data_IF_555797221172
#
_entry.id   IF_555797221172
#
_cell.length_a   1.000
_cell.length_b   1.000
_cell.length_c   1.000
_cell.angle_alpha   90.00
_cell.angle_beta   90.00
_cell.angle_gamma   90.00
#
_symmetry.space_group_name_H-M   'P 1'
#
loop_
_entity.id
_entity.type
_entity.pdbx_description
1 polymer ?
#
# COMPACT_ATOMS: atom_id res chain seq x y z
N UNK A 1 -53.97 -27.65 48.49
CA UNK A 1 -52.26 -27.07 48.37
C UNK A 1 -51.13 -28.02 47.95
N UNK A 2 -50.23 -27.13 47.34
CA UNK A 2 -49.22 -27.58 46.57
C UNK A 2 -48.16 -27.91 46.89
N UNK A 3 -47.85 -28.51 46.34
CA UNK A 3 -45.90 -28.84 46.11
C UNK A 3 -45.88 -30.30 45.27
N UNK A 4 -45.64 -29.48 44.34
CA UNK A 4 -45.07 -31.02 43.22
C UNK A 4 -44.07 -29.79 42.16
N UNK A 5 -43.25 -29.18 42.48
CA UNK A 5 -42.37 -28.66 41.55
C UNK A 5 -40.97 -27.90 41.87
N UNK A 6 -40.05 -29.20 42.01
CA UNK A 6 -38.67 -28.64 43.00
C UNK A 6 -37.45 -29.68 42.17
N UNK A 7 -37.86 -30.44 41.40
CA UNK A 7 -36.75 -31.57 41.00
C UNK A 7 -36.76 -31.73 39.49
N UNK A 8 -36.89 -31.09 38.09
CA UNK A 8 -36.89 -30.92 37.18
C UNK A 8 -36.04 -30.07 36.36
N UNK A 9 -34.91 -29.11 37.50
CA UNK A 9 -34.30 -28.16 36.93
C UNK A 9 -32.71 -27.72 37.10
N UNK A 10 -32.45 -29.38 37.14
CA UNK A 10 -30.97 -29.52 37.20
C UNK A 10 -30.06 -30.21 36.12
N UNK A 11 -31.01 -31.24 35.12
CA UNK A 11 -30.47 -31.70 33.91
C UNK A 11 -30.83 -30.90 33.16
N UNK A 12 -30.83 -29.93 32.57
CA UNK A 12 -31.23 -29.23 31.56
C UNK A 12 -30.27 -28.04 31.41
N UNK A 13 -28.96 -27.90 32.57
CA UNK A 13 -28.38 -26.90 32.21
C UNK A 13 -26.44 -27.51 31.85
N UNK A 14 -26.80 -28.88 32.00
CA UNK A 14 -25.44 -29.15 31.02
C UNK A 14 -25.33 -30.06 30.01
N UNK A 15 -25.63 -29.16 28.89
CA UNK A 15 -25.79 -29.19 27.38
C UNK A 15 -25.32 -27.95 26.23
N UNK A 16 -24.79 -27.02 27.80
CA UNK A 16 -24.30 -26.03 26.61
C UNK A 16 -22.72 -25.59 26.49
N UNK A 17 -22.08 -26.60 26.49
CA UNK A 17 -20.76 -26.78 26.46
C UNK A 17 -20.13 -27.92 25.33
N UNK A 18 -20.62 -26.86 23.90
CA UNK A 18 -19.88 -27.63 22.54
C UNK A 18 -20.57 -27.16 21.88
N UNK A 19 -20.92 -25.86 21.48
CA UNK A 19 -20.82 -25.26 20.46
C UNK A 19 -19.22 -24.28 19.97
N UNK A 20 -19.00 -24.95 19.05
CA UNK A 20 -17.43 -24.38 18.97
C UNK A 20 -18.08 -23.20 17.83
N UNK A 21 -17.99 -21.95 17.87
CA UNK A 21 -18.77 -21.11 17.03
C UNK A 21 -17.76 -21.37 15.64
N UNK A 22 -18.57 -22.10 14.79
CA UNK A 22 -18.38 -22.28 13.24
C UNK A 22 -18.05 -20.60 12.71
N UNK A 23 -16.75 -20.80 12.25
CA UNK A 23 -16.20 -19.68 11.36
C UNK A 23 -17.32 -18.99 10.30
N UNK A 24 -18.01 -17.46 11.02
CA UNK A 24 -18.65 -17.35 9.71
C UNK A 24 -18.05 -17.03 8.51
N UNK A 25 -18.35 -17.89 7.15
CA UNK A 25 -18.07 -18.10 6.14
C UNK A 25 -18.84 -17.59 5.04
N UNK A 26 -20.34 -16.79 5.59
CA UNK A 26 -21.25 -16.47 5.10
C UNK A 26 -21.41 -15.22 5.35
N UNK A 27 -20.76 -14.33 4.95
CA UNK A 27 -21.28 -12.85 4.38
C UNK A 27 -20.60 -12.40 3.01
N UNK A 28 -20.61 -13.18 2.10
CA UNK A 28 -20.00 -12.20 0.56
C UNK A 28 -21.12 -12.00 -0.52
N UNK A 29 -22.03 -11.54 0.59
CA UNK A 29 -23.49 -10.41 -0.27
C UNK A 29 -22.54 -9.34 -0.80
N UNK A 30 -23.28 -9.40 -2.18
CA UNK A 30 -23.13 -8.16 -3.10
C UNK A 30 -22.75 -6.87 -2.91
N UNK A 31 -21.84 -6.72 -3.76
CA UNK A 31 -21.54 -5.43 -4.62
C UNK A 31 -22.63 -4.15 -3.82
N UNK A 32 -21.39 -2.97 -2.75
CA UNK A 32 -21.73 -1.99 -2.93
C UNK A 32 -21.08 -1.11 -4.06
N UNK A 33 -21.47 -0.31 -4.63
CA UNK A 33 -20.91 0.82 -5.49
C UNK A 33 -20.15 1.94 -4.63
N UNK A 34 -19.09 1.92 -4.25
CA UNK A 34 -18.52 3.08 -3.82
C UNK A 34 -17.11 2.34 -2.77
N UNK A 35 -16.76 1.53 -2.61
CA UNK A 35 -15.48 1.05 -1.95
C UNK A 35 -14.15 0.69 -2.62
N UNK A 36 -13.49 2.06 -2.49
CA UNK A 36 -12.25 1.51 -3.39
C UNK A 36 -11.50 -0.46 -2.98
N UNK A 37 -10.67 -0.37 -3.92
CA UNK A 37 -10.74 -1.81 -3.61
C UNK A 37 -9.61 -2.03 -2.63
N UNK A 38 -9.45 -2.71 -1.60
CA UNK A 38 -8.03 -2.90 -1.01
C UNK A 38 -6.54 -2.74 -1.53
N UNK A 39 -6.53 -3.97 -2.37
CA UNK A 39 -5.47 -3.57 -3.18
C UNK A 39 -4.98 -2.07 -3.68
N UNK A 40 -5.60 -1.33 -4.34
CA UNK A 40 -6.09 -0.15 -5.09
C UNK A 40 -4.66 0.92 -4.65
N UNK A 41 -4.60 1.41 -2.70
CA UNK A 41 -3.97 2.03 -2.33
C UNK A 41 -1.93 1.58 -2.45
N UNK A 42 -2.26 -0.26 -2.35
CA UNK A 42 -0.71 -0.71 -2.75
C UNK A 42 -0.31 -0.48 -4.66
N UNK A 43 -0.75 -0.37 -5.05
CA UNK A 43 -0.61 -0.20 -6.78
C UNK A 43 -0.39 1.28 -6.72
N UNK A 44 -0.91 2.05 -6.08
CA UNK A 44 -0.83 3.51 -6.62
C UNK A 44 0.71 3.90 -5.78
N UNK A 45 1.03 3.18 -4.69
CA UNK A 45 2.32 3.04 -4.29
C UNK A 45 3.36 2.74 -4.91
N UNK A 46 3.05 1.74 -5.29
CA UNK A 46 4.15 1.43 -6.40
C UNK A 46 4.20 1.93 -7.98
N UNK A 47 3.16 2.45 -8.49
CA UNK A 47 3.05 3.18 -9.67
C UNK A 47 3.77 4.54 -9.34
N UNK A 48 3.45 5.43 -8.30
CA UNK A 48 4.17 6.42 -7.93
C UNK A 48 5.80 6.31 -7.63
N UNK A 49 5.87 5.50 -7.08
CA UNK A 49 7.55 5.39 -6.77
C UNK A 49 8.35 4.48 -8.24
N UNK A 50 7.76 3.95 -9.22
CA UNK A 50 8.11 3.31 -10.09
C UNK A 50 7.86 4.52 -11.18
N UNK A 51 7.26 5.27 -11.35
CA UNK A 51 7.04 6.55 -12.46
C UNK A 51 8.19 7.31 -11.86
N UNK A 52 8.24 7.24 -10.72
CA UNK A 52 9.52 8.60 -10.08
C UNK A 52 10.78 7.91 -10.55
N UNK A 53 11.12 6.86 -10.65
CA UNK A 53 12.46 6.27 -11.01
C UNK A 53 12.41 6.51 -12.42
N UNK A 54 11.25 6.22 -13.37
CA UNK A 54 11.51 5.96 -14.77
C UNK A 54 11.56 7.37 -15.26
N UNK A 55 10.91 8.40 -15.11
CA UNK A 55 11.07 10.15 -15.28
C UNK A 55 11.94 10.35 -15.99
N UNK A 56 13.35 10.43 -15.03
CA UNK A 56 14.26 10.71 -14.64
C UNK A 56 15.46 9.89 -15.45
N UNK A 57 14.94 8.55 -16.20
CA UNK A 57 16.08 7.80 -16.81
C UNK A 57 15.64 8.04 -18.03
N UNK A 58 13.95 8.20 -18.32
CA UNK A 58 14.00 8.85 -19.85
C UNK A 58 14.84 10.12 -20.02
N UNK A 59 14.20 11.37 -19.15
CA UNK A 59 14.94 12.25 -19.73
C UNK A 59 16.21 11.86 -19.51
N UNK A 60 17.00 11.41 -18.85
CA UNK A 60 18.61 10.86 -19.29
C UNK A 60 18.68 10.67 -20.63
N UNK A 61 18.25 9.64 -20.55
CA UNK A 61 18.63 8.43 -21.84
C UNK A 61 18.15 9.86 -23.60
N UNK A 62 17.18 10.80 -23.24
CA UNK A 62 17.38 11.30 -23.99
C UNK A 62 18.24 12.88 -24.48
N UNK A 63 18.36 13.47 -23.18
CA UNK A 63 19.06 14.44 -22.97
C UNK A 63 21.09 13.77 -23.21
N UNK A 64 21.12 12.54 -23.24
CA UNK A 64 22.33 11.70 -22.85
C UNK A 64 22.67 11.35 -24.33
N UNK A 65 21.62 10.70 -25.38
CA UNK A 65 21.85 11.08 -26.73
C UNK A 65 22.25 12.51 -27.07
N UNK A 66 21.48 13.30 -26.93
CA UNK A 66 21.64 14.75 -27.51
C UNK A 66 22.61 15.26 -27.52
N UNK A 67 23.60 15.06 -26.24
CA UNK A 67 24.58 15.28 -26.07
C UNK A 67 25.53 14.78 -26.65
N UNK A 68 26.04 13.82 -26.38
CA UNK A 68 26.75 12.57 -27.16
C UNK A 68 27.05 13.13 -28.86
N UNK A 69 25.18 12.82 -29.55
CA UNK A 69 25.72 13.58 -30.55
C UNK A 69 26.26 14.56 -31.11
N UNK A 70 26.01 15.49 -30.27
CA UNK A 70 26.57 17.58 -30.70
C UNK A 70 28.40 17.05 -30.47
N UNK A 71 28.89 16.03 -29.33
CA UNK A 71 30.48 16.06 -28.71
C UNK A 71 31.03 15.08 -29.56
N UNK A 72 30.62 14.45 -30.19
CA UNK A 72 31.15 13.04 -31.30
C UNK A 72 31.96 12.34 -30.00
N UNK A 73 31.87 12.39 -28.99
CA UNK A 73 32.75 11.51 -27.47
C UNK A 73 31.82 10.37 -27.64
N UNK A 74 32.79 9.29 -27.41
CA UNK A 74 31.83 7.80 -27.17
C UNK A 74 31.45 7.96 -25.88
N UNK A 75 30.46 7.19 -25.29
CA UNK A 75 29.41 7.53 -24.69
C UNK A 75 29.73 7.52 -22.83
N UNK A 76 30.16 8.62 -22.78
CA UNK A 76 30.67 9.44 -21.20
C UNK A 76 30.15 10.25 -21.36
N UNK A 77 29.57 11.18 -21.88
CA UNK A 77 28.49 11.95 -21.46
C UNK A 77 27.13 11.38 -21.26
N UNK A 78 26.87 10.40 -21.59
CA UNK A 78 25.66 9.96 -21.57
C UNK A 78 25.52 9.05 -20.35
N UNK A 79 26.94 8.41 -19.60
CA UNK A 79 26.81 7.79 -18.13
C UNK A 79 27.01 9.06 -17.03
N UNK A 80 27.18 9.78 -17.81
CA UNK A 80 27.45 11.12 -16.86
C UNK A 80 26.15 12.14 -16.49
N UNK A 81 25.69 11.56 -17.44
CA UNK A 81 23.74 12.26 -17.92
C UNK A 81 23.09 11.39 -16.72
N UNK A 82 23.41 10.14 -17.01
CA UNK A 82 22.34 8.91 -16.32
C UNK A 82 22.85 9.00 -14.81
N UNK A 83 24.17 9.30 -14.25
CA UNK A 83 24.58 9.39 -12.87
C UNK A 83 23.85 10.72 -12.55
N UNK A 84 24.06 11.76 -13.59
CA UNK A 84 23.05 12.87 -12.57
C UNK A 84 21.59 12.65 -12.45
N UNK A 85 21.05 12.16 -13.50
CA UNK A 85 19.61 11.64 -13.70
C UNK A 85 19.42 10.46 -12.59
N UNK A 86 20.20 9.81 -12.09
CA UNK A 86 20.13 8.59 -10.66
C UNK A 86 20.46 9.98 -9.75
N UNK A 87 21.30 10.81 -9.33
CA UNK A 87 21.10 11.96 -8.28
C UNK A 87 20.17 12.50 -7.98
N UNK A 88 19.75 13.10 -9.33
CA UNK A 88 18.09 13.58 -9.08
C UNK A 88 17.07 13.07 -8.78
N UNK A 89 16.92 12.09 -9.20
CA UNK A 89 15.54 11.01 -8.71
C UNK A 89 15.90 10.64 -7.43
N UNK A 90 17.12 10.19 -6.89
CA UNK A 90 17.55 9.57 -5.31
C UNK A 90 17.09 11.35 -4.28
N UNK A 91 17.06 12.52 -5.00
CA UNK A 91 17.08 13.79 -4.26
C UNK A 91 15.79 14.13 -4.46
N UNK A 92 14.75 14.00 -5.25
CA UNK A 92 13.32 14.12 -5.53
C UNK A 92 12.55 13.04 -4.50
N UNK A 93 13.10 11.86 -4.48
CA UNK A 93 12.35 10.48 -3.29
C UNK A 93 12.74 11.00 -2.43
N UNK A 94 13.70 11.34 -1.76
CA UNK A 94 13.88 11.86 -0.65
C UNK A 94 13.01 13.18 0.00
N UNK A 95 13.03 14.14 -0.88
CA UNK A 95 11.78 15.20 -0.56
C UNK A 95 10.57 14.39 -0.74
N UNK A 96 10.26 13.90 -1.38
CA UNK A 96 8.51 13.42 -1.94
C UNK A 96 8.47 12.96 -0.25
N UNK A 97 9.16 11.68 -0.41
CA UNK A 97 9.08 11.08 1.02
C UNK A 97 9.06 11.40 2.34
N UNK A 98 10.21 12.44 2.70
CA UNK A 98 10.12 13.54 3.57
C UNK A 98 8.73 14.08 3.89
N UNK A 99 7.78 15.05 2.68
CA UNK A 99 6.83 15.67 3.00
C UNK A 99 5.35 14.86 2.87
N UNK A 100 5.91 13.18 2.31
CA UNK A 100 4.51 12.31 3.25
C UNK A 100 4.49 12.03 4.57
N UNK A 101 5.97 11.86 5.20
CA UNK A 101 5.94 12.06 6.59
C UNK A 101 5.67 12.59 7.77
N UNK A 102 5.88 13.59 6.98
CA UNK A 102 5.13 15.10 7.79
C UNK A 102 3.27 15.38 8.07
N UNK A 103 3.04 15.03 7.11
CA UNK A 103 2.23 15.09 6.55
C UNK A 103 1.33 13.65 7.68
N UNK A 104 2.08 12.82 7.97
CA UNK A 104 1.33 11.98 8.78
C UNK A 104 1.32 12.57 10.79
N UNK A 105 2.73 12.58 10.63
CA UNK A 105 3.32 13.24 12.29
C UNK A 105 1.95 14.77 12.19
N UNK A 106 1.25 15.26 11.45
CA UNK A 106 0.68 16.54 11.91
C UNK A 106 -0.50 16.27 11.98
N UNK A 107 -1.20 15.09 11.72
CA UNK A 107 -2.70 14.54 12.27
C UNK A 107 -2.59 13.23 12.82
N UNK A 108 -1.35 12.96 13.64
CA UNK A 108 -1.09 12.57 15.47
C UNK A 108 -1.38 13.28 16.69
N UNK A 109 -1.79 14.88 15.91
CA UNK A 109 -1.47 15.48 17.46
C UNK A 109 -2.71 15.98 17.75
N UNK A 110 -4.05 16.05 16.80
CA UNK A 110 -5.46 16.51 17.84
C UNK A 110 -6.26 15.24 17.93
#
# INVERSE_FOLDING_TARGET
MTVAGGLKKAEQNNNQEARVPQPTSAKLGASGSGQAAWWQPAIIMFLKLSVWIAVPIIIALYLGEWLDNKYDSSPWLFLICLGLAFAISIFGLIKSASRELEKFEKNGKN
#
